data_IF_507825474185
#
_entry.id   IF_507825474185
#
_cell.length_a   1.000
_cell.length_b   1.000
_cell.length_c   1.000
_cell.angle_alpha   90.00
_cell.angle_beta   90.00
_cell.angle_gamma   90.00
#
_symmetry.space_group_name_H-M   'P 1'
#
loop_
_entity.id
_entity.type
_entity.pdbx_description
1 polymer ?
#
# COMPACT_ATOMS: atom_id res chain seq x y z
N UNK A 1 -7.24 -23.34 -10.63
CA UNK A 1 -7.98 -22.04 -10.87
C UNK A 1 -8.04 -21.79 -9.39
N UNK A 2 -7.49 -20.08 -9.41
CA UNK A 2 -8.09 -19.61 -7.97
C UNK A 2 -9.68 -19.57 -8.32
N UNK A 3 -10.41 -19.77 -7.04
CA UNK A 3 -11.66 -19.49 -6.67
C UNK A 3 -11.83 -18.24 -5.94
N UNK A 4 -13.10 -17.12 -6.55
CA UNK A 4 -13.72 -16.80 -6.13
C UNK A 4 -14.91 -16.43 -5.53
N UNK A 5 -15.41 -15.91 -4.47
CA UNK A 5 -16.95 -15.73 -4.36
C UNK A 5 -17.24 -14.88 -4.08
N UNK A 6 -18.65 -13.86 -4.39
CA UNK A 6 -18.90 -12.50 -3.91
C UNK A 6 -19.97 -12.16 -3.16
N UNK A 7 -19.62 -12.21 -1.74
CA UNK A 7 -21.03 -11.95 -0.70
C UNK A 7 -21.50 -10.46 -0.72
N UNK A 8 -22.53 -10.38 -0.16
CA UNK A 8 -23.40 -9.38 0.18
C UNK A 8 -23.59 -9.81 1.50
N UNK A 9 -23.03 -9.28 2.76
CA UNK A 9 -23.64 -9.34 4.34
C UNK A 9 -24.61 -7.47 4.44
N UNK A 10 -25.52 -8.26 4.79
CA UNK A 10 -26.53 -6.62 5.38
C UNK A 10 -26.58 -6.70 6.88
N UNK A 11 -25.68 -7.25 7.47
CA UNK A 11 -25.25 -6.75 8.62
C UNK A 11 -25.46 -5.92 9.71
N UNK A 12 -25.64 -5.27 11.21
CA UNK A 12 -25.16 -3.92 11.83
C UNK A 12 -23.26 -3.93 12.13
N UNK A 13 -22.86 -4.93 11.78
CA UNK A 13 -21.26 -4.86 12.15
C UNK A 13 -20.45 -5.43 10.75
N UNK A 14 -20.99 -6.31 10.20
CA UNK A 14 -21.05 -6.80 8.63
C UNK A 14 -21.24 -6.46 7.42
N UNK A 15 -21.23 -6.01 7.01
CA UNK A 15 -21.92 -4.78 6.18
C UNK A 15 -21.05 -5.03 4.49
N UNK A 16 -22.17 -4.75 3.51
CA UNK A 16 -21.62 -4.02 1.83
C UNK A 16 -21.37 -5.81 1.54
N UNK A 17 -20.49 -5.47 0.16
CA UNK A 17 -19.95 -6.62 -0.21
C UNK A 17 -18.41 -7.13 -0.30
N UNK A 18 -18.71 -8.24 -0.09
CA UNK A 18 -17.25 -9.30 0.22
C UNK A 18 -16.86 -9.98 -0.69
N UNK A 19 -15.65 -10.46 -0.91
CA UNK A 19 -14.72 -11.22 -1.75
C UNK A 19 -14.20 -12.15 -0.47
N UNK A 20 -14.51 -13.51 -1.42
CA UNK A 20 -14.05 -14.68 0.06
C UNK A 20 -12.71 -15.60 -1.36
N UNK A 21 -11.84 -15.24 -1.42
CA UNK A 21 -10.94 -15.43 -1.91
C UNK A 21 -9.99 -17.03 -1.63
N UNK A 22 -9.78 -18.05 -2.51
CA UNK A 22 -9.00 -18.88 -2.34
C UNK A 22 -7.81 -19.22 -3.10
N UNK A 23 -6.43 -18.73 -2.51
CA UNK A 23 -5.38 -18.59 -3.45
C UNK A 23 -4.87 -20.24 -4.16
N UNK A 24 -5.18 -21.50 -3.43
CA UNK A 24 -4.95 -22.57 -4.07
C UNK A 24 -5.88 -23.60 -3.71
N UNK A 25 -6.65 -24.34 -4.42
CA UNK A 25 -7.57 -24.99 -4.50
C UNK A 25 -7.23 -26.25 -3.45
N UNK A 26 -6.24 -26.49 -2.82
CA UNK A 26 -5.57 -27.59 -1.70
C UNK A 26 -5.40 -26.80 -0.85
N UNK A 27 -5.35 -25.14 -0.22
CA UNK A 27 -5.55 -24.63 0.63
C UNK A 27 -6.93 -24.59 0.79
N UNK A 28 -7.80 -25.11 2.51
CA UNK A 28 -8.58 -25.21 3.25
C UNK A 28 -8.81 -23.54 3.91
N UNK A 29 -8.16 -22.00 3.43
CA UNK A 29 -7.95 -21.24 4.23
C UNK A 29 -8.79 -20.17 3.46
N UNK A 30 -9.89 -19.83 3.62
CA UNK A 30 -10.05 -18.57 2.73
C UNK A 30 -10.01 -17.63 3.35
N UNK A 31 -9.66 -16.44 2.38
CA UNK A 31 -9.07 -14.93 2.75
C UNK A 31 -10.68 -14.35 2.20
N UNK A 32 -10.84 -13.55 3.79
CA UNK A 32 -12.62 -12.53 3.05
C UNK A 32 -11.46 -11.25 3.30
N UNK A 33 -12.43 -10.70 2.09
CA UNK A 33 -11.96 -9.06 2.04
C UNK A 33 -12.75 -8.36 1.81
N UNK A 34 -13.12 -7.24 2.19
CA UNK A 34 -14.32 -6.39 1.98
C UNK A 34 -14.17 -5.45 0.84
N UNK A 35 -15.06 -5.67 -0.40
CA UNK A 35 -14.99 -5.17 -1.82
C UNK A 35 -15.37 -3.54 -1.41
N UNK A 36 -15.09 -2.82 -2.61
CA UNK A 36 -15.37 -1.54 -2.34
C UNK A 36 -16.65 -1.35 -2.55
N UNK A 37 -17.20 -0.84 -2.00
CA UNK A 37 -18.82 -0.42 -1.75
C UNK A 37 -19.08 0.46 -3.30
N UNK A 38 -20.02 0.13 -3.51
CA UNK A 38 -21.12 1.56 -4.59
C UNK A 38 -20.49 2.85 -4.17
N UNK A 39 -19.75 3.24 -4.89
CA UNK A 39 -19.05 5.15 -4.57
C UNK A 39 -17.34 4.83 -4.25
N UNK A 40 -16.98 3.71 -3.70
CA UNK A 40 -15.80 3.60 -3.26
C UNK A 40 -14.61 2.66 -4.33
N UNK A 41 -13.95 3.83 -4.90
CA UNK A 41 -12.85 2.71 -5.98
C UNK A 41 -11.31 2.23 -4.97
N UNK A 42 -10.90 1.14 -5.75
CA UNK A 42 -10.15 0.64 -5.24
C UNK A 42 -8.85 1.59 -6.09
N UNK A 43 -7.98 2.20 -5.25
CA UNK A 43 -6.36 2.78 -6.00
C UNK A 43 -5.35 2.10 -6.01
N UNK A 44 -4.70 1.74 -6.99
CA UNK A 44 -3.59 1.36 -6.92
C UNK A 44 -1.99 2.28 -7.24
N UNK A 45 -1.83 2.57 -6.53
CA UNK A 45 -0.17 3.80 -6.11
C UNK A 45 1.05 3.01 -6.38
N UNK A 46 1.60 3.56 -7.47
CA UNK A 46 3.54 3.28 -7.69
C UNK A 46 4.25 4.02 -6.99
N UNK A 47 4.61 3.55 -6.16
CA UNK A 47 5.54 4.14 -4.90
C UNK A 47 7.08 3.95 -5.40
N UNK A 48 7.80 4.96 -5.86
CA UNK A 48 9.17 5.09 -6.19
C UNK A 48 9.63 4.81 -5.08
N UNK A 49 11.17 4.13 -5.25
CA UNK A 49 12.15 3.98 -4.17
C UNK A 49 13.06 5.30 -4.26
N UNK A 50 13.48 5.85 -2.78
CA UNK A 50 13.59 6.95 -2.99
C UNK A 50 14.68 7.25 -2.42
N UNK A 51 15.44 5.97 -1.50
CA UNK A 51 16.44 6.33 -0.74
C UNK A 51 16.15 4.80 -0.35
N UNK A 52 17.66 3.87 -0.62
CA UNK A 52 18.35 2.71 -0.54
C UNK A 52 19.10 2.53 1.18
N UNK A 53 19.02 2.25 2.20
CA UNK A 53 19.86 1.80 2.64
C UNK A 53 20.10 0.13 2.76
N UNK A 54 21.33 0.44 1.89
CA UNK A 54 21.87 -1.26 1.07
C UNK A 54 22.77 -1.88 1.89
N UNK A 55 22.96 -1.77 3.34
CA UNK A 55 23.36 -2.78 4.49
C UNK A 55 22.76 -2.74 5.28
N UNK A 56 21.68 -2.23 5.43
CA UNK A 56 20.11 -3.29 5.91
C UNK A 56 19.27 -3.47 5.24
N UNK A 57 19.32 -3.71 3.58
CA UNK A 57 18.49 -4.26 2.38
C UNK A 57 17.03 -3.04 2.76
N UNK A 58 16.67 -2.31 3.42
CA UNK A 58 16.22 -1.20 3.31
C UNK A 58 15.83 -0.36 2.46
N UNK A 59 14.46 -0.25 1.52
CA UNK A 59 14.06 0.79 0.70
C UNK A 59 12.80 1.80 1.62
N UNK A 60 12.73 3.18 0.78
CA UNK A 60 12.34 3.58 1.43
C UNK A 60 11.43 4.13 0.36
N UNK A 61 10.06 4.65 0.43
CA UNK A 61 9.19 5.67 -0.63
C UNK A 61 8.25 6.52 -0.05
N UNK A 62 8.05 7.52 -0.75
CA UNK A 62 7.05 8.08 -0.38
C UNK A 62 5.83 8.15 -0.63
N UNK A 63 4.66 7.15 0.08
CA UNK A 63 3.32 6.82 -0.07
C UNK A 63 2.30 7.55 -0.52
N UNK A 64 2.23 9.01 0.27
CA UNK A 64 1.34 9.95 0.01
C UNK A 64 1.97 11.25 0.34
N UNK A 65 1.68 12.44 -0.32
CA UNK A 65 1.78 13.35 0.18
C UNK A 65 0.95 14.37 -0.16
N UNK A 66 0.50 15.29 1.21
CA UNK A 66 -0.50 15.90 1.47
C UNK A 66 -0.19 17.05 0.18
N UNK A 67 -1.59 17.66 -0.16
CA UNK A 67 -1.80 18.85 -0.86
C UNK A 67 -1.05 18.88 -2.13
N UNK A 68 -1.03 17.80 -2.63
CA UNK A 68 -0.01 17.66 -4.20
C UNK A 68 -0.90 16.34 -5.02
N UNK A 69 -1.42 16.62 -6.05
CA UNK A 69 -2.81 15.99 -6.99
C UNK A 69 -1.35 14.71 -7.21
N UNK A 70 -2.41 13.65 -6.70
CA UNK A 70 -1.52 12.41 -6.97
C UNK A 70 -1.89 11.47 -9.13
N UNK A 71 -1.77 10.84 -9.70
CA UNK A 71 -1.89 10.58 -10.86
C UNK A 71 -3.65 10.41 -11.19
N UNK A 72 -4.16 10.20 -10.13
CA UNK A 72 -5.65 10.33 -10.21
C UNK A 72 -6.49 11.81 -10.65
N UNK A 73 -6.02 12.68 -10.19
CA UNK A 73 -6.01 14.21 -9.96
C UNK A 73 -6.68 14.32 -8.59
N UNK A 74 -6.56 13.44 -7.85
CA UNK A 74 -7.31 13.70 -6.47
C UNK A 74 -6.25 14.70 -5.30
N UNK A 75 -6.78 15.39 -4.39
CA UNK A 75 -6.10 15.60 -3.37
C UNK A 75 -6.66 14.88 -2.10
N UNK A 76 -5.54 14.57 -1.03
CA UNK A 76 -5.03 13.80 0.00
C UNK A 76 -5.00 14.72 1.21
N UNK A 77 -5.70 15.09 1.85
CA UNK A 77 -5.08 15.60 3.14
C UNK A 77 -4.16 15.22 4.51
N UNK A 78 -3.48 16.18 4.67
CA UNK A 78 -2.73 15.07 5.64
C UNK A 78 -3.12 14.15 6.93
N UNK A 79 -4.45 14.58 7.01
CA UNK A 79 -5.05 13.57 8.21
C UNK A 79 -5.64 12.65 7.86
N UNK A 80 -6.18 13.06 6.55
CA UNK A 80 -6.44 11.19 5.86
C UNK A 80 -5.24 10.84 5.26
N UNK A 81 -4.47 10.67 5.07
CA UNK A 81 -2.99 10.52 4.95
C UNK A 81 -2.35 9.66 6.48
N UNK A 82 -2.29 10.46 7.02
CA UNK A 82 -2.07 9.63 8.46
C UNK A 82 -3.07 8.54 9.00
N UNK A 83 -4.58 8.65 9.09
CA UNK A 83 -5.22 7.28 8.83
C UNK A 83 -5.21 6.12 7.98
N UNK A 84 -4.89 6.69 7.01
CA UNK A 84 -4.39 5.77 5.85
C UNK A 84 -2.85 4.95 6.39
N UNK A 85 -2.30 5.66 6.61
CA UNK A 85 -0.77 5.17 6.94
C UNK A 85 -0.68 4.25 8.53
N UNK A 86 -1.54 4.52 9.69
CA UNK A 86 -1.89 4.45 10.96
C UNK A 86 -3.23 2.97 10.56
N UNK A 87 -3.49 2.69 9.80
CA UNK A 87 -4.84 1.37 9.59
C UNK A 87 -4.14 0.62 8.55
N UNK A 88 -3.21 0.81 7.72
CA UNK A 88 -2.41 0.02 7.11
C UNK A 88 -1.06 -0.86 7.94
N UNK A 89 -0.34 -0.09 8.89
CA UNK A 89 0.74 -0.33 9.87
C UNK A 89 -0.17 -1.54 10.67
N UNK A 90 -2.21 -0.98 11.26
CA UNK A 90 -2.38 -1.53 11.94
C UNK A 90 -2.74 -3.22 11.08
N UNK A 91 -3.18 -3.27 10.21
CA UNK A 91 -4.77 -4.25 9.93
C UNK A 91 -3.61 -5.19 8.21
N UNK A 92 -3.24 -4.18 7.57
CA UNK A 92 -2.73 -4.59 6.37
C UNK A 92 -1.48 -4.98 6.40
N UNK A 93 -0.08 -4.41 6.61
CA UNK A 93 1.25 -4.69 6.51
C UNK A 93 1.53 -5.67 5.37
N UNK A 94 1.03 -5.16 4.40
CA UNK A 94 1.27 -6.65 2.99
C UNK A 94 2.20 -5.34 1.72
N UNK A 95 3.36 -5.90 1.81
CA UNK A 95 4.24 -5.25 0.42
C UNK A 95 3.84 -6.54 -0.84
N UNK A 96 3.40 -5.64 -1.48
CA UNK A 96 3.30 -7.07 -2.82
C UNK A 96 4.19 -6.35 -4.29
N UNK A 97 5.03 -7.44 -4.82
CA UNK A 97 5.47 -7.07 -6.31
C UNK A 97 4.58 -7.96 -7.09
N UNK A 98 4.08 -6.30 -8.06
CA UNK A 98 2.78 -6.25 -9.31
C UNK A 98 1.78 -7.58 -8.86
N UNK A 99 1.02 -6.99 -7.78
CA UNK A 99 -0.20 -7.95 -7.41
C UNK A 99 0.16 -8.93 -7.48
N UNK A 100 1.30 -10.48 -7.40
CA UNK A 100 1.19 -11.77 -7.30
C UNK A 100 1.02 -12.42 -6.28
N UNK A 101 1.09 -11.06 -5.38
CA UNK A 101 0.42 -11.67 -4.03
C UNK A 101 1.69 -12.61 -2.99
N UNK A 102 2.77 -12.49 -3.60
CA UNK A 102 3.97 -13.01 -2.87
C UNK A 102 4.38 -12.44 -1.72
N UNK A 103 3.42 -12.43 -0.75
CA UNK A 103 3.63 -11.28 0.37
C UNK A 103 4.90 -11.89 1.42
N UNK A 104 5.62 -12.49 0.95
CA UNK A 104 6.87 -12.88 1.84
C UNK A 104 8.03 -12.31 1.56
N UNK A 105 8.32 -11.80 0.95
CA UNK A 105 9.76 -11.71 0.34
C UNK A 105 10.02 -9.79 0.68
N UNK A 106 9.08 -8.90 1.33
CA UNK A 106 9.37 -7.83 1.69
C UNK A 106 8.51 -7.38 2.77
N UNK A 107 8.66 -7.06 3.63
CA UNK A 107 8.39 -6.28 4.91
C UNK A 107 8.10 -4.65 5.29
N UNK A 108 7.17 -4.14 5.51
CA UNK A 108 7.15 -2.84 6.54
C UNK A 108 7.49 -2.87 7.57
N UNK A 109 9.25 -2.52 7.66
CA UNK A 109 10.07 -2.28 9.19
C UNK A 109 9.76 -0.87 9.63
N UNK A 110 9.25 0.33 8.94
CA UNK A 110 9.21 1.79 9.17
C UNK A 110 7.60 2.12 8.55
N UNK A 111 7.20 3.02 8.93
CA UNK A 111 6.06 3.41 8.98
C UNK A 111 5.46 4.24 9.28
N UNK A 112 5.72 6.00 9.03
CA UNK A 112 5.53 7.04 9.93
C UNK A 112 5.18 8.73 8.81
N UNK A 113 4.16 9.38 9.44
CA UNK A 113 4.42 10.09 8.70
C UNK A 113 5.60 11.39 9.18
N UNK A 114 5.60 12.29 8.23
CA UNK A 114 6.77 13.18 8.04
C UNK A 114 6.52 14.44 8.61
N UNK A 115 7.51 14.44 10.21
CA UNK A 115 6.84 15.45 11.46
C UNK A 115 7.40 17.12 10.82
N UNK A 116 8.21 16.91 9.73
CA UNK A 116 8.69 18.68 9.36
C UNK A 116 8.59 17.96 8.05
N UNK A 117 9.17 19.04 6.91
CA UNK A 117 9.79 19.33 5.78
C UNK A 117 11.01 18.83 5.77
N UNK A 118 11.36 17.52 5.53
CA UNK A 118 13.11 16.98 5.65
C UNK A 118 12.96 16.10 3.86
N UNK A 119 14.54 15.92 3.94
CA UNK A 119 15.07 14.96 3.01
C UNK A 119 14.69 13.70 3.16
N UNK A 120 14.81 12.57 2.55
CA UNK A 120 14.69 11.53 2.59
C UNK A 120 15.11 10.70 1.30
N UNK A 121 16.84 10.66 2.02
CA UNK A 121 18.03 10.43 0.50
C UNK A 121 17.94 11.73 -0.19
N UNK A 122 18.04 11.63 -1.62
CA UNK A 122 18.00 13.01 -2.38
C UNK A 122 16.69 13.84 -2.94
N UNK A 123 15.50 13.36 -2.46
CA UNK A 123 14.47 13.57 -2.28
C UNK A 123 14.07 14.39 -1.46
N UNK A 124 12.91 15.81 -1.69
CA UNK A 124 12.17 16.29 -0.58
C UNK A 124 10.56 16.16 -0.19
N UNK A 125 10.87 15.71 0.86
CA UNK A 125 9.22 14.97 1.74
C UNK A 125 8.42 17.08 2.54
N UNK A 126 7.57 16.52 2.00
CA UNK A 126 6.82 17.58 2.72
C UNK A 126 6.36 16.65 3.98
N UNK A 127 6.23 18.07 5.31
CA UNK A 127 5.50 17.70 6.49
C UNK A 127 3.92 17.06 6.06
N UNK A 128 3.79 16.19 7.01
CA UNK A 128 2.45 15.42 6.47
C UNK A 128 2.75 14.22 5.54
N UNK A 129 3.71 14.18 5.06
CA UNK A 129 4.23 12.99 3.93
C UNK A 129 3.79 11.51 4.62
N UNK A 130 3.13 10.24 4.57
CA UNK A 130 3.41 8.84 4.48
C UNK A 130 4.21 8.57 4.14
N UNK A 131 5.78 8.00 4.66
CA UNK A 131 6.81 7.55 4.41
C UNK A 131 6.97 5.92 4.97
N UNK A 132 6.87 5.07 3.98
CA UNK A 132 7.39 3.68 4.32
C UNK A 132 8.83 3.08 3.62
N UNK A 133 9.09 2.39 5.05
CA UNK A 133 10.64 1.73 4.80
C UNK A 133 10.12 0.44 4.85
N UNK A 134 11.10 -0.03 3.76
CA UNK A 134 10.57 -1.90 3.77
C UNK A 134 11.83 -2.27 3.63
N UNK A 135 11.70 -3.71 4.19
CA UNK A 135 12.63 -4.76 4.22
C UNK A 135 12.63 -5.91 3.18
N UNK A 136 13.55 -5.56 2.37
CA UNK A 136 13.62 -6.69 1.25
C UNK A 136 14.61 -7.79 1.83
N UNK A 137 13.97 -9.27 1.54
CA UNK A 137 14.50 -10.64 2.52
C UNK A 137 14.62 -11.25 1.42
N UNK A 138 14.12 -11.15 0.11
CA UNK A 138 14.90 -11.90 -0.98
C UNK A 138 15.89 -11.78 -1.92
N UNK A 139 16.94 -12.49 -2.28
CA UNK A 139 18.39 -12.03 -2.84
C UNK A 139 18.03 -11.37 -4.27
N UNK A 140 17.07 -11.76 -5.27
CA UNK A 140 16.70 -11.66 -6.54
C UNK A 140 16.22 -10.69 -7.05
N UNK A 141 15.03 -10.13 -5.39
CA UNK A 141 14.23 -8.47 -5.63
C UNK A 141 15.69 -7.70 -5.38
N UNK A 142 16.55 -8.17 -4.15
CA UNK A 142 17.32 -7.04 -3.63
C UNK A 142 18.59 -6.22 -5.32
N UNK A 143 18.54 -7.62 -5.87
CA UNK A 143 19.88 -7.20 -6.44
C UNK A 143 18.76 -6.40 -7.88
N UNK A 144 17.85 -6.75 -8.29
CA UNK A 144 16.67 -6.23 -9.50
C UNK A 144 16.52 -4.53 -8.53
N UNK A 145 16.81 -4.49 -7.48
CA UNK A 145 16.76 -2.92 -7.30
C UNK A 145 18.16 -2.45 -7.28
N UNK A 146 18.83 -3.34 -7.06
CA UNK A 146 20.27 -2.57 -7.19
C UNK A 146 21.22 -2.40 -8.75
N UNK A 147 20.34 -2.93 -9.77
CA UNK A 147 20.11 -2.88 -10.60
C UNK A 147 19.55 -1.76 -11.79
N UNK A 148 18.51 -1.27 -11.01
CA UNK A 148 17.50 -0.40 -11.23
C UNK A 148 16.95 -0.78 -12.36
N UNK A 149 16.46 -2.23 -12.00
CA UNK A 149 14.97 -3.11 -12.62
C UNK A 149 13.82 -2.41 -11.89
N UNK A 150 13.96 -2.52 -10.75
CA UNK A 150 12.88 -2.86 -9.67
C UNK A 150 12.89 -1.32 -9.51
N UNK A 151 12.58 -0.06 -9.22
CA UNK A 151 12.53 1.21 -9.18
C UNK A 151 11.38 1.83 -8.49
N UNK A 152 10.27 0.80 -7.50
CA UNK A 152 9.18 1.35 -7.25
C UNK A 152 8.51 -0.05 -6.65
N UNK A 153 7.52 0.06 -5.64
CA UNK A 153 6.80 -0.89 -5.20
C UNK A 153 5.32 -0.29 -5.54
N UNK A 154 4.34 -1.40 -5.84
CA UNK A 154 2.74 -0.91 -5.48
C UNK A 154 1.97 -1.10 -4.40
N UNK A 155 1.40 0.35 -3.90
CA UNK A 155 0.13 -0.31 -2.55
C UNK A 155 -1.04 0.22 -3.33
N UNK A 156 -1.82 -0.52 -2.64
CA UNK A 156 -3.19 -0.69 -3.01
C UNK A 156 -4.43 -0.21 -1.89
N UNK A 157 -5.16 0.78 -1.90
CA UNK A 157 -6.31 1.11 -0.84
C UNK A 157 -7.64 1.23 -1.62
N UNK A 158 -8.35 1.29 -0.53
CA UNK A 158 -9.93 1.48 -1.19
C UNK A 158 -9.95 3.16 -0.14
N UNK A 159 -10.69 4.42 -0.99
CA UNK A 159 -10.67 5.26 -1.16
C UNK A 159 -12.25 5.94 -1.63
N UNK A 160 -13.03 6.77 -0.89
CA UNK A 160 -14.27 7.05 -1.29
C UNK A 160 -13.54 8.78 -2.12
N UNK A 161 -14.04 9.26 -2.86
CA UNK A 161 -13.79 10.53 -3.88
C UNK A 161 -14.95 11.34 -3.12
N UNK A 162 -14.91 12.37 -3.07
CA UNK A 162 -16.10 13.89 -2.39
C UNK A 162 -15.49 14.69 -3.74
N UNK A 163 -16.51 15.38 -4.08
CA UNK A 163 -16.80 16.57 -5.18
C UNK A 163 -15.84 17.77 -3.95
N UNK A 164 -14.64 18.56 -4.70
CA UNK A 164 -14.14 19.37 -4.39
C UNK A 164 -14.77 20.48 -4.60
N UNK A 165 -15.63 21.42 -3.42
CA UNK A 165 -15.96 22.62 -3.28
C UNK A 165 -15.79 23.66 -3.82
#
# INVERSE_FOLDING_TARGET
SKEFKKIEFFGKKLKGLWTLKREEPKMEMWIMERSALPGEKVTKRYVPIVKVDKKKHIVYGVVLEPEVFDSQKDIVSAEEIEDAAHEFLAFYRKIDLEHNYVTKKCYPVESYIAPHDMMLGTEKVKKGSWILGSKVTDPKIWKDIEDGVLTGYSIVGVAQRLPVE
#
